data_IF_636991217612
#
_entry.id   IF_636991217612
#
_cell.length_a   1.000
_cell.length_b   1.000
_cell.length_c   1.000
_cell.angle_alpha   90.00
_cell.angle_beta   90.00
_cell.angle_gamma   90.00
#
_symmetry.space_group_name_H-M   'P 1'
#
loop_
_entity.id
_entity.type
_entity.pdbx_description
1 polymer ?
#
# COMPACT_ATOMS: atom_id res chain seq x y z
N UNK A 1 8.77 -23.23 -45.22
CA UNK A 1 8.02 -22.59 -44.55
C UNK A 1 8.93 -22.56 -42.95
N UNK A 2 9.16 -21.64 -42.49
CA UNK A 2 10.30 -21.68 -41.26
C UNK A 2 9.18 -21.12 -40.27
N UNK A 3 8.75 -21.73 -39.33
CA UNK A 3 7.91 -22.11 -37.97
C UNK A 3 8.50 -20.82 -37.08
N UNK A 4 7.51 -19.87 -37.35
CA UNK A 4 8.47 -18.83 -36.28
C UNK A 4 8.98 -18.97 -34.77
N UNK A 5 8.05 -20.34 -34.21
CA UNK A 5 8.80 -20.82 -33.05
C UNK A 5 10.52 -21.22 -33.16
N UNK A 6 10.90 -21.36 -34.41
CA UNK A 6 12.93 -21.72 -34.52
C UNK A 6 13.29 -20.97 -34.09
N UNK A 7 12.80 -19.36 -33.97
CA UNK A 7 13.91 -18.20 -33.54
C UNK A 7 13.60 -18.20 -32.33
N UNK A 8 12.64 -18.58 -31.79
CA UNK A 8 12.87 -18.61 -30.25
C UNK A 8 13.54 -19.77 -29.49
N UNK A 9 12.89 -20.96 -30.02
CA UNK A 9 13.79 -21.81 -29.70
C UNK A 9 15.54 -21.81 -29.69
N UNK A 10 15.97 -21.47 -30.76
CA UNK A 10 17.51 -21.57 -31.02
C UNK A 10 17.73 -20.16 -30.23
N UNK A 11 17.05 -19.28 -29.80
CA UNK A 11 16.73 -17.62 -28.99
C UNK A 11 17.28 -18.63 -27.12
N UNK A 12 16.15 -19.14 -26.49
CA UNK A 12 16.23 -19.89 -25.73
C UNK A 12 17.50 -20.81 -25.30
N UNK A 13 17.88 -21.92 -26.80
CA UNK A 13 19.11 -22.48 -26.71
C UNK A 13 20.41 -21.77 -26.96
N UNK A 14 20.80 -20.44 -27.03
CA UNK A 14 22.05 -19.18 -27.10
C UNK A 14 21.91 -18.97 -25.41
N UNK A 15 20.43 -18.65 -24.70
CA UNK A 15 20.41 -18.35 -23.76
C UNK A 15 20.87 -19.66 -22.42
N UNK A 16 20.21 -20.33 -22.23
CA UNK A 16 20.31 -21.50 -21.64
C UNK A 16 22.37 -22.27 -21.61
N UNK A 17 22.86 -22.20 -22.91
CA UNK A 17 24.37 -22.09 -23.45
C UNK A 17 25.17 -21.36 -22.73
N UNK A 18 24.75 -19.97 -22.89
CA UNK A 18 25.69 -19.31 -22.23
C UNK A 18 25.39 -18.89 -20.44
N UNK A 19 24.20 -19.32 -20.22
CA UNK A 19 23.80 -19.51 -18.61
C UNK A 19 24.78 -20.69 -18.09
N UNK A 20 24.91 -22.12 -18.98
CA UNK A 20 26.26 -23.00 -18.36
C UNK A 20 27.31 -22.81 -18.69
N UNK A 21 27.74 -22.09 -19.39
CA UNK A 21 28.91 -21.82 -19.66
C UNK A 21 29.91 -21.21 -18.79
N UNK A 22 29.22 -20.19 -18.23
CA UNK A 22 29.72 -19.11 -17.18
C UNK A 22 28.36 -18.90 -15.98
N UNK A 23 28.29 -19.86 -15.52
CA UNK A 23 26.88 -19.97 -14.59
C UNK A 23 27.49 -19.26 -13.13
N UNK A 24 28.50 -19.44 -12.68
CA UNK A 24 29.01 -18.67 -11.59
C UNK A 24 28.89 -17.23 -11.94
N UNK A 25 29.82 -16.76 -13.08
CA UNK A 25 29.73 -15.15 -13.16
C UNK A 25 28.48 -14.52 -13.40
N UNK A 26 27.11 -15.20 -13.60
CA UNK A 26 25.64 -15.30 -13.90
C UNK A 26 24.89 -15.13 -12.35
N UNK A 27 25.64 -16.03 -12.01
CA UNK A 27 24.62 -15.86 -10.29
C UNK A 27 25.49 -14.88 -9.37
N UNK A 28 26.67 -14.66 -9.45
CA UNK A 28 27.34 -13.55 -8.84
C UNK A 28 26.76 -11.77 -9.53
N UNK A 29 26.30 -11.76 -10.79
CA UNK A 29 25.50 -10.81 -11.70
C UNK A 29 24.43 -10.36 -10.91
N UNK A 30 23.79 -11.50 -10.93
CA UNK A 30 22.40 -11.58 -10.72
C UNK A 30 22.05 -11.38 -9.11
N UNK A 31 22.85 -11.82 -8.22
CA UNK A 31 22.94 -11.34 -6.89
C UNK A 31 23.36 -10.06 -6.49
N UNK A 32 24.14 -9.02 -7.42
CA UNK A 32 24.87 -7.95 -7.38
C UNK A 32 23.66 -7.02 -7.55
N UNK A 33 23.02 -6.90 -8.43
CA UNK A 33 21.44 -6.70 -9.41
C UNK A 33 20.74 -6.29 -8.09
N UNK A 34 20.58 -7.52 -7.35
CA UNK A 34 19.59 -7.93 -6.55
C UNK A 34 19.89 -7.32 -5.29
N UNK A 35 20.78 -6.71 -5.28
CA UNK A 35 21.58 -5.99 -3.90
C UNK A 35 21.18 -4.42 -4.15
N UNK A 36 21.92 -4.28 -5.22
CA UNK A 36 21.85 -2.56 -5.77
C UNK A 36 20.48 -2.49 -6.01
N UNK A 37 19.40 -3.28 -6.51
CA UNK A 37 17.80 -2.88 -6.51
C UNK A 37 17.33 -2.79 -5.10
N UNK A 38 17.81 -3.37 -4.49
CA UNK A 38 17.38 -3.91 -2.75
C UNK A 38 17.89 -2.06 -2.18
N UNK A 39 18.52 -1.78 -2.38
CA UNK A 39 19.16 -0.13 -1.43
C UNK A 39 17.95 0.97 -2.11
N UNK A 40 17.60 0.50 -3.17
CA UNK A 40 16.03 1.01 -3.19
C UNK A 40 14.66 1.18 -2.11
N UNK A 41 14.82 -0.02 -1.32
CA UNK A 41 13.63 -0.07 -0.12
C UNK A 41 14.21 0.68 0.87
N UNK A 42 15.44 1.04 1.09
CA UNK A 42 15.91 2.28 2.13
C UNK A 42 14.83 4.04 2.25
N UNK A 43 14.44 3.71 0.69
CA UNK A 43 13.83 5.16 0.47
C UNK A 43 12.22 4.91 0.52
N UNK A 44 11.81 3.71 1.12
CA UNK A 44 10.24 2.76 1.23
C UNK A 44 9.78 3.92 2.29
N UNK A 45 8.86 4.88 1.30
CA UNK A 45 7.81 5.63 2.52
C UNK A 45 6.67 5.07 2.58
N UNK A 46 6.41 4.68 3.42
CA UNK A 46 5.33 3.72 3.51
C UNK A 46 3.83 5.38 4.11
N UNK A 47 3.42 5.43 2.82
CA UNK A 47 1.79 6.23 2.66
C UNK A 47 0.83 5.79 3.47
N UNK A 48 0.12 6.22 4.25
CA UNK A 48 -0.59 5.67 5.43
C UNK A 48 -1.59 6.81 5.83
N UNK A 49 -2.18 6.92 4.64
CA UNK A 49 -2.75 8.30 5.17
C UNK A 49 -4.29 7.95 4.32
N UNK A 50 -5.63 7.51 5.00
CA UNK A 50 -6.56 6.84 4.60
C UNK A 50 -7.44 8.16 3.42
N UNK A 51 -7.45 9.61 3.80
CA UNK A 51 -7.73 10.49 3.06
C UNK A 51 -7.22 11.04 1.98
N UNK A 52 -5.52 10.50 1.41
CA UNK A 52 -4.84 10.89 0.38
C UNK A 52 -5.03 9.18 -0.77
N UNK A 53 -4.81 8.45 -0.32
CA UNK A 53 -5.10 7.28 -0.96
C UNK A 53 -5.88 6.44 -1.15
N UNK A 54 -6.98 5.98 -1.13
CA UNK A 54 -8.37 6.00 -0.93
C UNK A 54 -9.38 6.01 -1.68
N UNK A 55 -9.01 7.52 -2.92
CA UNK A 55 -9.66 8.31 -3.83
C UNK A 55 -8.07 8.23 -5.65
N UNK A 56 -9.11 8.10 -6.01
CA UNK A 56 -8.37 7.75 -7.42
C UNK A 56 -7.43 8.96 -7.35
N UNK A 57 -6.16 8.99 -8.22
CA UNK A 57 -5.39 9.90 -8.59
C UNK A 57 -5.90 10.85 -9.15
N UNK A 58 -6.50 11.23 -10.17
CA UNK A 58 -7.80 11.97 -10.80
C UNK A 58 -8.88 12.37 -10.22
N UNK A 59 -9.26 12.02 -9.35
CA UNK A 59 -10.57 11.97 -8.87
C UNK A 59 -10.81 13.66 -8.59
N UNK A 60 -11.62 14.17 -9.06
CA UNK A 60 -12.48 15.79 -8.72
C UNK A 60 -12.10 16.64 -7.38
N UNK A 61 -12.43 15.37 -6.39
CA UNK A 61 -12.13 15.51 -4.92
C UNK A 61 -10.79 15.66 -4.52
N UNK A 62 -9.78 15.11 -5.23
CA UNK A 62 -8.57 16.05 -4.50
C UNK A 62 -7.92 17.31 -4.80
N UNK A 63 -8.59 17.77 -6.16
CA UNK A 63 -9.05 19.31 -6.43
C UNK A 63 -9.57 20.14 -5.13
N UNK A 64 -10.72 19.73 -4.82
CA UNK A 64 -11.49 20.47 -3.68
C UNK A 64 -10.71 20.30 -2.34
N UNK A 65 -9.74 19.10 -2.33
CA UNK A 65 -9.34 19.00 -0.88
C UNK A 65 -8.41 19.76 -0.99
N UNK A 66 -7.87 19.78 -1.93
CA UNK A 66 -6.41 20.79 -2.03
C UNK A 66 -7.00 22.58 -2.22
N UNK A 67 -7.74 23.06 -2.23
CA UNK A 67 -8.11 24.21 -2.29
C UNK A 67 -8.26 23.98 -0.63
N UNK A 68 -9.46 23.36 0.17
CA UNK A 68 -10.15 23.71 1.62
C UNK A 68 -8.78 23.34 2.48
N UNK A 69 -7.77 22.40 1.84
CA UNK A 69 -6.57 22.51 2.78
C UNK A 69 -5.82 24.08 2.52
N UNK A 70 -5.64 24.32 1.43
CA UNK A 70 -4.82 26.11 1.27
C UNK A 70 -5.63 26.54 1.62
N UNK A 71 -7.35 26.75 1.79
CA UNK A 71 -8.04 28.08 2.55
C UNK A 71 -7.95 27.92 3.77
N UNK A 72 -8.41 26.33 4.56
CA UNK A 72 -8.43 26.24 5.89
C UNK A 72 -7.53 26.02 6.88
N UNK A 73 -6.17 25.87 6.25
CA UNK A 73 -5.24 25.39 7.05
C UNK A 73 -5.07 24.37 7.58
N UNK A 74 -6.37 23.14 7.25
CA UNK A 74 -6.93 21.85 8.34
C UNK A 74 -6.74 20.73 6.50
N UNK A 75 -6.50 19.36 8.08
CA UNK A 75 -6.13 18.82 7.01
C UNK A 75 -7.63 17.22 6.78
N UNK A 76 -8.77 18.38 7.40
CA UNK A 76 -10.15 17.76 7.13
C UNK A 76 -10.60 18.25 8.46
N UNK A 77 -11.75 17.95 9.01
CA UNK A 77 -12.43 17.91 10.44
C UNK A 77 -11.23 17.45 11.69
N UNK A 78 -11.53 17.44 13.16
CA UNK A 78 -11.02 17.22 14.23
C UNK A 78 -11.51 15.71 13.97
N UNK A 79 -10.20 14.91 14.65
CA UNK A 79 -10.26 13.58 14.92
C UNK A 79 -11.07 13.30 16.44
N UNK A 80 -12.25 13.29 16.13
CA UNK A 80 -13.17 12.62 17.61
C UNK A 80 -12.77 11.40 17.67
N UNK A 81 -12.42 11.59 19.33
CA UNK A 81 -12.50 10.03 20.18
C UNK A 81 -14.12 9.72 20.22
N UNK A 82 -14.77 8.85 19.93
CA UNK A 82 -15.67 8.42 19.78
C UNK A 82 -16.06 7.13 21.20
N UNK A 83 -16.70 6.98 22.61
CA UNK A 83 -16.59 5.93 23.30
C UNK A 83 -18.00 5.45 22.69
N UNK A 84 -18.29 4.31 22.29
CA UNK A 84 -19.51 3.12 22.34
C UNK A 84 -19.54 2.48 23.26
N UNK A 85 -20.45 2.64 23.52
CA UNK A 85 -21.30 1.58 25.12
C UNK A 85 -22.35 0.76 24.70
N UNK A 86 -22.24 -0.47 24.61
CA UNK A 86 -23.63 -1.12 24.48
C UNK A 86 -24.36 -2.14 25.69
N UNK A 87 -25.26 -2.39 26.14
CA UNK A 87 -25.44 -3.71 26.94
C UNK A 87 -25.22 -5.04 26.92
N UNK A 88 -24.84 -5.70 27.90
CA UNK A 88 -23.99 -6.93 27.30
C UNK A 88 -25.46 -7.77 26.95
N UNK A 89 -26.35 -7.53 27.62
CA UNK A 89 -27.81 -8.20 27.36
C UNK A 89 -28.71 -8.22 26.00
N UNK A 90 -28.07 -6.79 25.57
CA UNK A 90 -27.95 -6.82 24.35
C UNK A 90 -29.53 -5.57 24.59
N UNK A 91 -29.69 -5.22 25.64
CA UNK A 91 -31.15 -4.34 26.21
C UNK A 91 -30.90 -2.76 26.05
N UNK A 92 -31.46 -2.04 26.87
CA UNK A 92 -31.94 -0.77 26.67
C UNK A 92 -30.49 -0.38 28.21
N UNK A 93 -29.28 0.60 27.57
CA UNK A 93 -29.17 1.48 28.37
C UNK A 93 -29.38 2.47 29.27
N UNK A 94 -30.96 2.95 29.18
CA UNK A 94 -31.18 3.45 29.99
C UNK A 94 -31.78 3.22 31.17
N UNK A 95 -31.62 2.17 31.31
CA UNK A 95 -31.90 1.43 32.77
C UNK A 95 -31.04 1.92 34.23
N UNK A 96 -31.79 2.19 35.01
CA UNK A 96 -31.19 2.96 36.16
C UNK A 96 -29.92 2.44 36.71
N UNK A 97 -29.37 0.85 36.58
CA UNK A 97 -28.39 0.23 36.77
C UNK A 97 -27.04 1.08 36.01
N UNK A 98 -26.94 1.55 34.70
CA UNK A 98 -26.25 1.80 34.17
C UNK A 98 -25.88 3.55 33.84
N UNK A 99 -27.01 3.89 34.95
CA UNK A 99 -26.89 5.70 34.60
C UNK A 99 -26.01 6.35 36.11
N UNK A 100 -24.65 5.48 35.66
CA UNK A 100 -23.58 6.09 36.92
C UNK A 100 -23.55 7.59 36.67
N UNK A 101 -23.70 7.93 35.54
CA UNK A 101 -22.63 9.88 35.02
C UNK A 101 -23.65 10.78 35.76
N UNK A 102 -25.01 10.35 36.04
CA UNK A 102 -26.06 11.53 36.63
C UNK A 102 -25.89 11.86 38.08
N UNK A 103 -25.18 10.94 38.45
CA UNK A 103 -25.19 10.90 40.45
C UNK A 103 -23.79 11.86 40.97
N UNK A 104 -22.88 12.09 39.62
CA UNK A 104 -21.65 13.06 40.44
C UNK A 104 -21.85 14.12 39.94
#
# INVERSE_FOLDING_TARGET
MRHPTLLFERGFYLLGYQIGRNFLQIIFTVILVTIIASIGLLRFEEVNNVRTEYSPLNAPSKNEYRIAKYFLKQNGTLDPCYIMSRARDGGNLLRTEHRWLLYN
#
